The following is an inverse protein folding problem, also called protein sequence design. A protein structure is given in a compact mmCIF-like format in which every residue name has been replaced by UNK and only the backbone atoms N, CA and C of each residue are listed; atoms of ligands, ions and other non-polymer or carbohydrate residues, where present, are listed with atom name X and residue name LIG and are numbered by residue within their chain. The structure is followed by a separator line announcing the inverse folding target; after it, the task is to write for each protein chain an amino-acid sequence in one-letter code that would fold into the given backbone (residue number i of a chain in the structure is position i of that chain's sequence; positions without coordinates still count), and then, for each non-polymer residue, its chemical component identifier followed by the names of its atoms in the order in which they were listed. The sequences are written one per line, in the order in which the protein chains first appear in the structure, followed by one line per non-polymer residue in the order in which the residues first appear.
data_IF_725420262487
#
_entry.id   IF_725420262487
#
_cell.length_a   1.000
_cell.length_b   1.000
_cell.length_c   1.000
_cell.angle_alpha   90.00
_cell.angle_beta   90.00
_cell.angle_gamma   90.00
#
_symmetry.space_group_name_H-M   'P 1'
#
loop_
_entity.id
_entity.type
_entity.pdbx_description
1 polymer ?
#
# COMPACT_ATOMS: atom_id res chain seq x y z
N UNK A 1 -13.94 10.05 -16.86
CA UNK A 1 -13.08 10.21 -15.70
C UNK A 1 -13.73 10.76 -14.87
N UNK A 2 -13.86 9.75 -13.80
CA UNK A 2 -14.66 10.06 -12.54
C UNK A 2 -14.02 10.38 -10.96
N UNK A 3 -12.69 10.42 -11.08
CA UNK A 3 -11.87 10.37 -10.02
C UNK A 3 -10.13 11.17 -10.55
N UNK A 4 -10.13 12.52 -10.16
CA UNK A 4 -8.78 12.35 -10.24
C UNK A 4 -8.61 13.19 -9.00
N UNK A 5 -6.67 12.73 -8.23
CA UNK A 5 -6.31 13.57 -7.60
C UNK A 5 -5.70 14.90 -7.45
N UNK A 6 -5.56 15.30 -6.72
CA UNK A 6 -4.34 16.86 -6.86
C UNK A 6 -3.04 16.32 -7.30
N UNK A 7 -2.74 15.40 -7.77
CA UNK A 7 -1.10 14.94 -8.49
C UNK A 7 -1.47 13.80 -9.78
N UNK A 8 -2.89 13.98 -10.14
CA UNK A 8 -3.06 13.45 -11.70
C UNK A 8 -2.82 12.03 -11.53
N UNK A 9 -2.78 11.51 -10.71
CA UNK A 9 -3.91 10.08 -10.08
C UNK A 9 -5.26 9.97 -10.86
N UNK A 10 -5.65 8.65 -11.83
CA UNK A 10 -6.75 8.76 -12.36
C UNK A 10 -7.36 7.48 -11.95
N UNK A 11 -8.74 7.27 -11.53
CA UNK A 11 -9.56 6.67 -11.20
C UNK A 11 -11.12 6.64 -12.39
N UNK A 12 -10.60 6.03 -13.65
CA UNK A 12 -11.67 5.62 -14.68
C UNK A 12 -12.87 5.24 -14.30
N UNK A 13 -13.99 5.30 -15.24
CA UNK A 13 -15.31 4.67 -15.06
C UNK A 13 -15.14 3.10 -15.27
N UNK A 14 -14.12 2.60 -15.65
CA UNK A 14 -14.18 1.10 -15.90
C UNK A 14 -13.54 0.46 -15.41
N UNK A 15 -12.35 0.96 -14.20
CA UNK A 15 -12.00 0.61 -13.18
C UNK A 15 -13.34 0.15 -11.91
N UNK A 16 -14.01 1.38 -11.63
CA UNK A 16 -15.31 1.57 -10.97
C UNK A 16 -16.11 0.30 -11.04
N UNK A 17 -16.41 -0.03 -12.30
CA UNK A 17 -16.96 -1.46 -12.52
C UNK A 17 -16.87 -2.68 -11.91
N UNK A 18 -15.30 -2.62 -11.27
CA UNK A 18 -15.08 -3.58 -10.50
C UNK A 18 -15.78 -3.90 -8.88
N UNK A 19 -16.20 -2.65 -8.26
CA UNK A 19 -17.06 -2.89 -7.54
C UNK A 19 -18.61 -3.29 -7.00
N UNK A 20 -18.87 -4.05 -7.77
CA UNK A 20 -20.38 -5.16 -7.91
C UNK A 20 -19.82 -6.18 -6.74
N UNK A 21 -20.79 -6.50 -6.01
CA UNK A 21 -20.62 -7.59 -4.80
C UNK A 21 -20.22 -8.92 -5.29
N UNK A 22 -19.30 -9.86 -5.52
CA UNK A 22 -18.61 -10.93 -5.50
C UNK A 22 -17.70 -10.47 -7.03
N UNK A 23 -17.44 -9.51 -7.41
CA UNK A 23 -16.17 -9.08 -8.54
C UNK A 23 -14.91 -9.05 -7.83
N UNK A 24 -13.93 -9.11 -8.20
CA UNK A 24 -12.49 -8.71 -8.47
C UNK A 24 -12.18 -7.37 -8.46
N UNK A 25 -11.91 -6.36 -7.50
CA UNK A 25 -11.87 -5.49 -7.21
C UNK A 25 -10.39 -4.70 -7.97
N UNK A 26 -10.46 -3.61 -8.88
CA UNK A 26 -9.43 -3.12 -9.66
C UNK A 26 -8.38 -2.67 -8.52
N UNK A 27 -7.65 -2.84 -9.28
CA UNK A 27 -5.61 -2.10 -8.46
C UNK A 27 -6.15 -0.45 -8.58
N UNK A 28 -6.44 0.03 -9.20
CA UNK A 28 -6.85 1.30 -9.55
C UNK A 28 -7.80 1.92 -8.93
N UNK A 29 -8.92 1.25 -7.69
CA UNK A 29 -9.66 1.36 -7.48
C UNK A 29 -9.31 1.64 -5.96
N UNK A 30 -8.73 0.64 -5.59
CA UNK A 30 -7.53 0.32 -4.56
C UNK A 30 -6.39 1.18 -4.02
N UNK A 31 -6.02 1.71 -5.25
CA UNK A 31 -5.15 2.93 -5.28
C UNK A 31 -5.75 4.54 -5.22
N UNK A 32 -6.74 4.45 -5.85
CA UNK A 32 -7.75 6.02 -4.87
C UNK A 32 -8.11 5.66 -3.70
N UNK A 33 -8.59 4.54 -3.33
CA UNK A 33 -8.75 4.76 -1.50
C UNK A 33 -7.42 4.63 -0.94
N UNK A 34 -6.33 4.33 -0.97
CA UNK A 34 -5.07 4.63 -0.28
C UNK A 34 -5.16 6.11 -0.33
N UNK A 35 -5.48 6.89 -1.89
CA UNK A 35 -5.12 8.49 -1.57
C UNK A 35 -6.09 8.90 -0.80
N UNK A 36 -7.39 8.48 -0.95
CA UNK A 36 -8.70 9.00 0.26
C UNK A 36 -7.68 8.94 1.85
N UNK A 37 -7.56 7.40 1.80
CA UNK A 37 -6.63 6.86 3.15
C UNK A 37 -5.50 8.55 3.61
N UNK A 38 -4.89 8.55 2.78
CA UNK A 38 -3.51 9.62 2.97
C UNK A 38 -3.96 10.84 3.56
N UNK A 39 -4.85 11.04 2.44
CA UNK A 39 -5.52 12.72 2.82
C UNK A 39 -6.75 12.70 3.66
N UNK A 40 -7.41 11.64 4.57
CA UNK A 40 -7.97 11.71 5.57
C UNK A 40 -7.43 12.51 7.21
N UNK A 41 -8.14 13.47 7.51
CA UNK A 41 -7.53 14.54 8.63
C UNK A 41 -7.77 13.35 9.59
N UNK A 42 -8.47 12.54 9.96
CA UNK A 42 -9.34 11.77 11.19
C UNK A 42 -8.11 10.89 11.30
N UNK A 43 -6.71 10.50 10.42
CA UNK A 43 -6.26 9.47 10.39
C UNK A 43 -4.59 10.26 10.86
N UNK A 44 -4.94 12.16 10.79
CA UNK A 44 -4.03 12.81 11.53
C UNK A 44 -3.56 13.25 12.75
N UNK A 45 -4.95 12.66 13.51
CA UNK A 45 -5.42 13.46 15.02
C UNK A 45 -4.32 13.17 15.69
N UNK A 46 -3.98 14.31 16.60
CA UNK A 46 -2.85 14.15 17.45
C UNK A 46 -3.17 12.77 18.45
N UNK A 47 -2.54 11.99 18.93
CA UNK A 47 -1.88 11.32 19.64
C UNK A 47 -2.25 9.54 19.20
N UNK A 48 -2.88 9.33 17.50
CA UNK A 48 -3.23 8.75 16.88
C UNK A 48 -1.52 8.38 16.15
N UNK A 49 -1.32 7.27 15.37
CA UNK A 49 -0.34 6.58 14.86
C UNK A 49 -0.37 7.21 13.68
N UNK A 50 0.63 7.94 13.05
CA UNK A 50 0.83 8.34 11.85
C UNK A 50 0.99 7.54 11.00
N UNK A 51 -0.49 6.87 10.08
CA UNK A 51 0.12 6.39 8.85
C UNK A 51 0.23 6.64 7.43
N UNK A 52 1.12 5.93 6.60
CA UNK A 52 0.81 6.33 5.57
C UNK A 52 0.64 4.72 4.86
N UNK A 53 -0.01 4.62 3.83
CA UNK A 53 -0.39 4.12 3.12
C UNK A 53 0.16 3.99 1.51
N UNK A 54 -0.03 2.45 1.05
CA UNK A 54 1.21 2.54 0.01
C UNK A 54 0.23 2.16 -1.27
N UNK A 55 0.31 2.03 -2.13
CA UNK A 55 -0.49 1.54 -3.68
C UNK A 55 0.01 -0.02 -3.79
N UNK A 56 -1.09 -0.69 -4.75
CA UNK A 56 -0.95 -2.10 -4.70
C UNK A 56 0.57 -2.36 -5.64
N UNK A 57 0.92 -1.40 -6.24
CA UNK A 57 2.41 -1.79 -7.46
C UNK A 57 3.71 -1.55 -6.30
N UNK A 58 3.54 -0.90 -4.91
CA UNK A 58 4.61 -0.90 -4.37
C UNK A 58 5.20 -1.81 -4.17
N UNK A 59 4.85 -3.36 -3.69
CA UNK A 59 5.09 -4.53 -4.21
C UNK A 59 5.21 -5.12 -5.26
N UNK A 60 5.97 -5.82 -5.92
CA UNK A 60 5.81 -6.66 -7.35
C UNK A 60 5.76 -8.34 -6.83
N UNK A 61 5.22 -9.12 -7.34
CA UNK A 61 5.23 -10.54 -7.11
C UNK A 61 7.31 -11.16 -7.12
N UNK A 62 7.86 -10.58 -8.03
CA UNK A 62 9.11 -11.44 -8.12
C UNK A 62 9.97 -10.86 -6.98
N UNK A 63 9.40 -9.52 -6.38
CA UNK A 63 10.24 -9.42 -4.89
C UNK A 63 9.46 -10.53 -3.81
N UNK A 64 8.54 -11.14 -3.99
CA UNK A 64 8.05 -11.93 -2.83
C UNK A 64 8.56 -13.31 -3.46
N UNK A 65 8.70 -13.47 -4.31
CA UNK A 65 9.07 -14.96 -4.86
C UNK A 65 10.26 -15.22 -5.15
N UNK A 66 11.87 -14.69 -4.47
CA UNK A 66 12.37 -14.96 -4.45
C UNK A 66 12.94 -15.42 -3.02
N UNK A 67 13.63 -16.56 -2.68
CA UNK A 67 14.25 -17.12 -1.56
C UNK A 67 15.38 -16.24 -1.20
N UNK A 68 16.19 -15.75 -1.93
CA UNK A 68 17.57 -15.12 -1.06
C UNK A 68 17.43 -13.49 -2.05
N UNK A 69 17.94 -12.54 -1.63
CA UNK A 69 18.38 -11.53 -2.26
C UNK A 69 20.13 -10.69 -1.93
N UNK A 70 20.84 -11.63 -2.24
CA UNK A 70 22.44 -10.92 -2.42
C UNK A 70 22.65 -10.09 -2.54
N UNK A 71 21.72 -9.15 -3.70
CA UNK A 71 22.54 -8.24 -4.11
C UNK A 71 21.78 -6.68 -4.04
N UNK A 72 20.45 -7.33 -2.57
CA UNK A 72 20.12 -5.91 -2.04
C UNK A 72 19.14 -5.77 -3.36
N UNK A 73 18.54 -6.41 -4.23
CA UNK A 73 17.29 -5.68 -5.45
C UNK A 73 16.12 -5.22 -4.72
N UNK A 74 15.79 -6.02 -3.92
CA UNK A 74 14.27 -6.01 -3.87
C UNK A 74 14.09 -4.67 -2.72
N UNK A 75 14.96 -4.65 -2.15
CA UNK A 75 15.09 -3.55 -1.00
C UNK A 75 15.10 -2.15 -2.05
N UNK A 76 16.17 -2.40 -3.19
CA UNK A 76 16.00 -0.88 -4.14
C UNK A 76 15.13 -0.62 -4.98
N UNK A 77 14.55 -2.20 -5.08
CA UNK A 77 13.24 -1.68 -6.28
C UNK A 77 11.72 -1.57 -5.42
N UNK A 78 11.81 -2.08 -4.31
CA UNK A 78 10.61 -1.18 -2.85
C UNK A 78 10.56 0.02 -2.55
N UNK A 79 11.78 0.94 -2.40
CA UNK A 79 12.56 1.90 -2.26
C UNK A 79 12.13 2.89 -3.74
N UNK A 80 12.41 2.11 -4.62
CA UNK A 80 11.52 3.00 -6.20
C UNK A 80 10.08 2.94 -5.97
N UNK A 81 9.27 1.53 -5.98
CA UNK A 81 7.65 1.51 -5.63
C UNK A 81 7.68 3.09 -4.71
N UNK A 82 8.13 3.02 -3.49
CA UNK A 82 7.68 3.63 -2.77
C UNK A 82 8.20 5.28 -3.61
N UNK A 83 9.37 5.69 -3.65
CA UNK A 83 9.55 6.75 -4.56
C UNK A 83 8.21 7.52 -5.90
N UNK A 84 8.10 6.14 -6.67
CA UNK A 84 6.97 6.15 -7.75
C UNK A 84 5.73 6.93 -6.79
N UNK A 85 5.22 5.48 -6.05
CA UNK A 85 4.02 5.95 -5.20
C UNK A 85 3.80 7.28 -4.55
N UNK A 86 4.99 7.91 -3.98
CA UNK A 86 4.94 9.29 -3.46
C UNK A 86 5.37 10.17 -4.46
N UNK A 87 5.62 10.12 -5.68
CA UNK A 87 5.88 11.52 -6.89
C UNK A 87 5.17 12.25 -6.86
N UNK A 88 5.51 13.67 -6.54
CA UNK A 88 4.80 14.34 -6.37
C UNK A 88 4.49 14.90 -4.99
N UNK A 89 4.96 13.67 -3.89
CA UNK A 89 4.42 14.15 -2.34
C UNK A 89 6.21 13.72 -1.69
N UNK A 90 6.91 14.72 -2.42
CA UNK A 90 8.38 14.06 -1.60
C UNK A 90 8.46 14.14 -0.20
N UNK A 91 7.70 15.08 0.73
CA UNK A 91 7.83 14.97 1.75
C UNK A 91 7.28 13.63 3.02
N UNK A 92 6.67 12.96 1.71
CA UNK A 92 6.04 11.46 2.37
C UNK A 92 6.69 10.28 2.37
N UNK A 93 8.01 10.65 1.64
CA UNK A 93 9.22 9.55 1.33
C UNK A 93 10.06 9.25 3.02
N UNK A 94 10.27 10.74 3.88
CA UNK A 94 10.65 9.96 5.10
C UNK A 94 9.75 9.29 5.65
N UNK A 95 10.28 7.88 5.63
CA UNK A 95 9.02 6.58 6.94
C UNK A 95 9.36 6.88 8.55
N UNK A 96 10.94 8.20 8.77
CA UNK A 96 10.79 8.48 10.02
C UNK A 96 9.57 9.49 10.41
N UNK A 97 8.54 10.14 9.41
CA UNK A 97 7.90 10.77 10.16
C UNK A 97 6.43 10.18 10.13
N UNK A 98 6.28 8.51 10.34
CA UNK A 98 5.24 7.62 10.12
C UNK A 98 5.55 6.92 11.13
N UNK A 99 4.22 6.63 11.78
CA UNK A 99 4.53 5.55 13.07
C UNK A 99 3.69 4.02 12.50
N UNK A 100 3.35 4.10 11.12
CA UNK A 100 3.07 2.93 10.63
C UNK A 100 2.88 3.12 9.12
N UNK A 101 3.09 2.31 8.55
CA UNK A 101 3.82 1.59 6.99
C UNK A 101 2.49 0.55 7.01
N UNK A 102 1.31 1.21 5.60
CA UNK A 102 0.61 0.07 4.84
C UNK A 102 0.79 -0.09 3.45
N UNK A 103 1.31 -1.22 3.19
CA UNK A 103 0.95 -1.91 1.51
C UNK A 103 0.06 -2.54 1.09
N UNK A 104 -0.51 -2.45 0.78
CA UNK A 104 -2.24 -3.21 -0.29
C UNK A 104 -0.93 -4.17 -1.24
N UNK A 105 -0.94 -5.28 -1.31
CA UNK A 105 -0.26 -5.92 -2.38
C UNK A 105 -1.27 -6.99 -2.88
N UNK A 106 -1.12 -7.05 -4.15
CA UNK A 106 -1.59 -7.53 -5.18
C UNK A 106 -1.12 -9.05 -5.68
N UNK A 107 -1.44 -10.42 -5.34
CA UNK A 107 -0.69 -11.78 -5.93
C UNK A 107 -1.76 -12.42 -6.48
N UNK A 108 -1.96 -13.23 -7.31
CA UNK A 108 -2.79 -13.86 -7.90
C UNK A 108 -4.35 -13.68 -7.88
N UNK A 109 -4.77 -12.49 -8.25
CA UNK A 109 -6.34 -11.99 -8.30
C UNK A 109 -6.20 -11.60 -6.85
N UNK A 110 -5.71 -11.97 -5.50
CA UNK A 110 -6.06 -11.90 -4.06
C UNK A 110 -5.24 -10.67 -3.57
N UNK A 111 -5.93 -9.65 -3.16
CA UNK A 111 -5.69 -8.64 -1.74
C UNK A 111 -5.77 -9.22 -0.25
N UNK A 112 -3.74 -8.64 -0.07
CA UNK A 112 -4.03 -8.54 1.09
C UNK A 112 -2.87 -7.35 1.29
N UNK A 113 -3.00 -7.05 2.70
CA UNK A 113 -2.44 -5.83 3.59
C UNK A 113 -1.15 -6.14 4.58
N UNK A 114 0.12 -5.57 3.88
CA UNK A 114 1.24 -5.83 4.79
C UNK A 114 1.54 -4.58 5.54
N UNK A 115 1.48 -4.86 6.89
CA UNK A 115 1.50 -3.75 8.01
C UNK A 115 2.48 -3.89 8.66
N UNK A 116 3.99 -2.48 8.20
CA UNK A 116 5.32 -2.46 8.89
C UNK A 116 4.77 -1.33 10.01
N UNK A 117 4.67 -1.95 11.38
CA UNK A 117 4.50 -1.37 12.61
C UNK A 117 5.78 -0.46 13.01
N UNK A 118 6.50 0.57 12.57
CA UNK A 118 7.84 1.10 12.75
C UNK A 118 8.21 1.52 14.66
N UNK A 119 7.21 2.04 15.34
CA UNK A 119 7.12 2.03 16.40
C UNK A 119 7.38 0.49 17.25
N UNK A 120 6.65 -0.44 16.86
CA UNK A 120 7.01 -1.81 17.75
C UNK A 120 7.82 -2.92 17.30
N UNK A 121 8.18 -2.03 16.14
CA UNK A 121 9.40 -2.90 15.15
C UNK A 121 8.93 -4.27 14.68
N UNK A 122 7.90 -4.15 14.11
CA UNK A 122 6.77 -5.62 13.76
C UNK A 122 5.95 -5.19 12.42
N UNK A 123 5.85 -6.50 12.32
CA UNK A 123 4.96 -6.60 10.67
C UNK A 123 3.92 -7.49 11.19
N UNK A 124 2.67 -6.46 10.39
CA UNK A 124 1.07 -7.83 10.44
C UNK A 124 1.52 -8.01 8.65
N UNK A 125 0.48 -9.09 8.80
CA UNK A 125 -0.12 -9.41 7.45
C UNK A 125 -1.79 -9.19 7.99
N UNK A 126 -2.32 -8.68 7.19
CA UNK A 126 -3.83 -8.78 7.37
C UNK A 126 -4.22 -9.21 5.98
N UNK A 127 -4.76 -10.08 5.90
CA UNK A 127 -5.18 -11.30 4.85
C UNK A 127 -7.01 -11.51 5.08
N UNK A 128 -8.09 -11.62 4.52
CA UNK A 128 -8.93 -11.84 4.68
C UNK A 128 -9.78 -13.11 4.02
N UNK A 129 -8.57 -13.83 3.71
CA UNK A 129 -8.91 -15.54 2.93
C UNK A 129 -8.13 -16.12 4.10
N UNK A 130 -7.16 -15.95 5.15
CA UNK A 130 -6.03 -16.11 6.08
C UNK A 130 -6.66 -16.16 7.48
N UNK A 131 -7.04 -17.68 7.86
CA UNK A 131 -6.87 -17.52 9.35
C UNK A 131 -5.88 -17.11 10.06
N UNK A 132 -6.09 -15.50 10.87
CA UNK A 132 -4.78 -14.53 11.15
C UNK A 132 -3.78 -14.86 11.17
N UNK A 133 -2.66 -15.32 10.74
CA UNK A 133 -1.31 -15.63 10.93
C UNK A 133 -0.44 -14.29 11.16
N UNK A 134 0.09 -14.41 12.29
CA UNK A 134 1.00 -13.63 12.54
C UNK A 134 2.19 -14.25 12.05
N UNK A 135 2.52 -13.93 11.05
CA UNK A 135 4.17 -14.06 10.59
C UNK A 135 4.51 -12.89 10.96
N UNK A 136 5.31 -12.78 12.26
CA UNK A 136 6.40 -12.00 12.67
C UNK A 136 7.95 -12.43 11.70
N UNK A 137 8.63 -11.67 11.50
CA UNK A 137 10.05 -12.07 11.06
C UNK A 137 10.99 -11.23 11.94
#
# INVERSE_FOLDING_TARGET
MMFEDKFGARADVLALQSLPIGSNVSGSVVDAWVQVLNDDPNLSLPGMPRHLFCVHDTVVDWMLSLETDPSGCRVAAFECGLKTNLSGRHHLVDLHDFDMVSVSVLEVDHYYLIVFDLEDERIYLIDHLGDLGLVCF
#
